data_IF_679092989141
#
_entry.id   IF_679092989141
#
_cell.length_a   1.000
_cell.length_b   1.000
_cell.length_c   1.000
_cell.angle_alpha   90.00
_cell.angle_beta   90.00
_cell.angle_gamma   90.00
#
_symmetry.space_group_name_H-M   'P 1'
#
loop_
_entity.id
_entity.type
_entity.pdbx_description
1 polymer ?
#
# COMPACT_ATOMS: atom_id res chain seq x y z
N UNK A 1 -0.09 9.60 -3.53
CA UNK A 1 0.19 8.28 -4.08
C UNK A 1 1.45 7.58 -2.62
N UNK A 2 1.03 6.37 -2.75
CA UNK A 2 2.08 5.52 -1.56
C UNK A 2 2.81 4.63 -1.92
N UNK A 3 4.31 4.51 -1.91
CA UNK A 3 5.02 3.55 -2.23
C UNK A 3 5.79 3.25 -1.14
N UNK A 4 5.69 1.34 -1.06
CA UNK A 4 6.22 0.75 -0.37
C UNK A 4 7.83 0.09 -1.40
N UNK A 5 9.04 0.81 -0.98
CA UNK A 5 10.22 0.27 -1.29
C UNK A 5 11.09 -0.63 -0.52
N UNK A 6 11.10 -1.75 -1.16
CA UNK A 6 12.11 -2.65 -0.85
C UNK A 6 13.41 -2.91 -1.48
N UNK A 7 14.74 -2.18 -0.82
CA UNK A 7 15.82 -2.47 -1.10
C UNK A 7 16.56 -3.53 -0.39
N UNK A 8 17.43 -3.79 -0.85
CA UNK A 8 18.65 -4.43 -0.02
C UNK A 8 20.30 -3.85 0.05
N UNK A 9 20.38 -3.12 1.02
CA UNK A 9 21.96 -2.46 1.04
C UNK A 9 22.94 -3.07 2.04
N UNK A 10 23.94 -3.49 2.04
CA UNK A 10 25.22 -4.06 2.53
C UNK A 10 26.60 -3.68 2.43
N UNK A 11 27.84 -3.86 3.29
CA UNK A 11 28.94 -2.98 2.85
C UNK A 11 29.79 -3.61 2.18
N UNK A 12 31.12 -3.09 1.43
CA UNK A 12 31.75 -4.35 0.95
C UNK A 12 32.30 -5.52 0.61
N UNK A 13 31.65 -6.44 1.11
CA UNK A 13 31.84 -7.60 1.76
C UNK A 13 30.43 -8.35 -0.23
N UNK A 14 30.20 -7.00 -0.58
CA UNK A 14 28.87 -7.19 -1.49
C UNK A 14 29.63 -8.56 -2.65
N UNK A 15 30.99 -7.76 -2.96
CA UNK A 15 30.88 -8.32 -4.82
C UNK A 15 31.29 -9.84 -4.64
N UNK A 16 31.44 -10.31 -2.94
CA UNK A 16 31.96 -11.75 -3.28
C UNK A 16 30.71 -12.63 -2.78
N UNK A 17 29.89 -11.53 -1.77
CA UNK A 17 28.60 -12.61 -1.64
C UNK A 17 27.36 -12.27 -3.06
N UNK A 18 27.99 -11.01 -3.82
CA UNK A 18 26.46 -11.08 -4.87
C UNK A 18 26.71 -12.81 -5.64
N UNK A 19 28.11 -12.67 -6.08
CA UNK A 19 28.15 -13.86 -6.93
C UNK A 19 27.46 -15.32 -6.38
N UNK A 20 27.71 -15.56 -4.85
CA UNK A 20 27.01 -16.74 -4.13
C UNK A 20 25.88 -16.61 -3.93
N UNK A 21 24.95 -15.16 -3.31
CA UNK A 21 23.87 -15.08 -2.74
C UNK A 21 22.63 -14.24 -3.50
N UNK A 22 23.66 -13.93 -5.10
CA UNK A 22 22.73 -12.63 -5.32
C UNK A 22 21.24 -13.23 -5.97
N UNK A 23 21.30 -14.60 -6.52
CA UNK A 23 19.96 -15.39 -6.62
C UNK A 23 18.62 -15.64 -5.81
N UNK A 24 18.91 -15.58 -4.17
CA UNK A 24 18.76 -15.94 -3.34
C UNK A 24 18.21 -14.42 -2.74
N UNK A 25 19.46 -13.26 -2.45
CA UNK A 25 18.65 -11.86 -2.16
C UNK A 25 17.53 -11.56 -3.06
N UNK A 26 17.52 -11.77 -4.57
CA UNK A 26 16.50 -11.40 -5.56
C UNK A 26 15.33 -12.19 -5.25
N UNK A 27 15.49 -13.85 -5.30
CA UNK A 27 14.14 -14.12 -4.35
C UNK A 27 13.43 -13.76 -3.43
N UNK A 28 14.35 -13.36 -2.14
CA UNK A 28 14.08 -12.90 -1.00
C UNK A 28 12.85 -11.31 -1.16
N UNK A 29 13.37 -10.47 -1.91
CA UNK A 29 12.98 -9.15 -2.41
C UNK A 29 11.60 -9.74 -3.19
N UNK A 30 11.58 -10.66 -4.16
CA UNK A 30 10.21 -10.91 -4.82
C UNK A 30 9.66 -11.35 -3.73
N UNK A 31 9.67 -12.18 -2.97
CA UNK A 31 8.80 -12.90 -1.47
C UNK A 31 8.08 -11.85 -1.02
N UNK A 32 9.05 -11.13 -0.36
CA UNK A 32 8.76 -9.67 0.44
C UNK A 32 7.85 -9.13 0.19
N UNK A 33 7.81 -8.80 -1.81
CA UNK A 33 7.30 -8.02 -2.50
C UNK A 33 6.03 -8.22 -2.74
N UNK A 34 5.50 -9.81 -2.75
CA UNK A 34 4.49 -10.29 -2.81
C UNK A 34 3.67 -10.64 -1.62
N UNK A 35 4.40 -10.81 -0.52
CA UNK A 35 3.60 -10.37 0.97
C UNK A 35 3.06 -9.22 1.03
N UNK A 36 3.80 -8.35 1.05
CA UNK A 36 3.52 -7.14 0.97
C UNK A 36 1.92 -6.21 -0.16
N UNK A 37 2.68 -6.96 -1.24
CA UNK A 37 1.26 -6.70 -2.19
C UNK A 37 0.25 -7.79 -1.57
N UNK A 38 -0.32 -8.77 -0.82
CA UNK A 38 -0.74 -9.58 -1.33
C UNK A 38 -1.40 -8.87 -0.13
N UNK A 39 -1.18 -8.16 1.37
CA UNK A 39 -1.32 -8.20 2.15
C UNK A 39 -1.68 -6.83 2.39
N UNK A 40 -1.44 -5.92 1.53
CA UNK A 40 -2.03 -4.46 1.38
C UNK A 40 -3.50 -4.75 0.50
N UNK A 41 -3.92 -5.84 -0.69
CA UNK A 41 -4.69 -6.50 -1.43
C UNK A 41 -5.90 -6.19 -0.11
N UNK A 42 -5.32 -7.61 0.32
CA UNK A 42 -6.28 -8.19 1.42
C UNK A 42 -6.79 -6.88 2.45
N UNK A 43 -6.28 -5.96 2.76
CA UNK A 43 -6.37 -4.89 3.93
C UNK A 43 -7.22 -3.66 3.59
N UNK A 44 -6.84 -3.58 2.13
CA UNK A 44 -7.53 -2.37 1.72
C UNK A 44 -8.94 -2.30 1.19
N UNK A 45 -9.51 -1.05 1.63
CA UNK A 45 -11.01 -0.37 1.58
C UNK A 45 -11.61 -1.10 0.07
N UNK A 46 -12.81 -2.06 0.36
CA UNK A 46 -13.11 -2.73 -1.20
C UNK A 46 -14.39 -2.18 -0.70
N UNK A 47 -15.35 -0.80 -0.82
CA UNK A 47 -16.19 -0.15 -1.05
C UNK A 47 -16.47 0.09 -2.51
N UNK A 48 -15.34 -0.27 -3.28
CA UNK A 48 -15.49 0.22 -4.85
C UNK A 48 -14.75 -0.80 -6.04
N UNK A 49 -13.61 -1.30 -5.34
CA UNK A 49 -12.77 -1.83 -5.89
C UNK A 49 -11.41 -1.18 -6.55
N UNK A 50 -11.78 0.15 -6.12
CA UNK A 50 -10.36 1.33 -6.70
C UNK A 50 -9.46 1.05 -5.87
N UNK A 51 -9.44 1.08 -4.98
CA UNK A 51 -8.01 1.44 -4.28
C UNK A 51 -7.52 -0.40 -4.00
N UNK A 52 -8.17 -0.65 -3.84
CA UNK A 52 -7.38 -2.63 -3.96
C UNK A 52 -6.84 -2.47 -5.47
N UNK A 53 -7.57 -2.23 -6.82
CA UNK A 53 -7.02 -2.45 -8.36
C UNK A 53 -5.78 -1.76 -8.75
N UNK A 54 -5.70 -0.14 -7.58
CA UNK A 54 -4.88 0.58 -7.37
C UNK A 54 -3.26 -0.02 -7.39
N UNK A 55 -3.59 -0.90 -6.44
CA UNK A 55 -2.51 -1.29 -5.59
C UNK A 55 -1.48 -2.24 -7.18
N UNK A 56 -0.69 -2.33 -6.95
CA UNK A 56 0.74 -2.54 -7.90
C UNK A 56 1.90 -2.58 -7.27
N UNK A 57 2.49 -3.79 -7.99
CA UNK A 57 3.76 -4.30 -8.10
C UNK A 57 5.17 -4.13 -8.97
N UNK A 58 6.23 -3.87 -8.67
CA UNK A 58 7.36 -4.18 -9.81
C UNK A 58 8.28 -4.19 -9.16
N UNK A 59 9.05 -5.05 -9.96
CA UNK A 59 9.82 -6.21 -9.38
C UNK A 59 11.59 -5.65 -10.04
N UNK A 60 12.30 -4.85 -9.56
CA UNK A 60 13.95 -4.51 -10.45
C UNK A 60 14.71 -5.88 -9.89
N UNK A 61 16.04 -5.17 -10.76
CA UNK A 61 17.49 -6.12 -10.15
C UNK A 61 18.01 -5.77 -8.27
N UNK A 62 17.45 -6.32 -7.75
CA UNK A 62 18.28 -5.88 -6.38
C UNK A 62 16.72 -4.71 -5.43
N UNK A 63 15.77 -4.14 -6.24
CA UNK A 63 14.79 -3.72 -5.41
C UNK A 63 13.47 -4.19 -5.65
N UNK A 64 11.85 -4.19 -5.07
CA UNK A 64 10.88 -3.99 -5.64
C UNK A 64 10.04 -2.96 -5.16
N UNK A 65 9.13 -2.16 -5.86
CA UNK A 65 8.44 -1.57 -5.00
C UNK A 65 6.88 -1.89 -5.34
N UNK A 66 5.84 -1.77 -4.41
CA UNK A 66 4.66 -1.70 -4.14
C UNK A 66 4.06 -0.48 -4.09
N UNK A 67 3.25 0.00 -5.00
CA UNK A 67 2.45 1.48 -5.04
C UNK A 67 0.84 1.20 -4.70
N UNK A 68 0.68 2.22 -4.37
CA UNK A 68 -1.04 2.86 -4.40
C UNK A 68 -1.33 3.82 -4.89
N UNK A 69 -1.88 3.48 -6.40
CA UNK A 69 -1.80 4.73 -7.06
C UNK A 69 -3.20 5.81 -7.03
N UNK A 70 -3.85 5.53 -6.36
CA UNK A 70 -5.49 5.82 -5.73
C UNK A 70 -4.95 6.89 -5.04
N UNK A 71 -4.94 8.35 -5.32
CA UNK A 71 -4.87 9.66 -4.56
C UNK A 71 -5.59 9.51 -2.99
N UNK A 72 -6.80 8.84 -3.16
CA UNK A 72 -7.49 9.02 -1.59
C UNK A 72 -6.93 7.89 -0.62
N UNK A 73 -5.41 7.28 -1.32
CA UNK A 73 -5.10 6.39 -0.03
C UNK A 73 -4.40 6.37 0.95
N UNK A 74 -3.44 7.80 0.67
CA UNK A 74 -3.20 8.72 1.81
C UNK A 74 -4.43 9.23 3.32
N UNK A 75 -5.48 9.50 2.51
CA UNK A 75 -6.71 9.52 3.30
C UNK A 75 -6.88 8.29 3.97
N UNK A 76 -7.31 7.43 3.45
CA UNK A 76 -7.74 5.84 3.98
C UNK A 76 -6.48 5.54 5.26
N UNK A 77 -5.27 5.97 4.87
CA UNK A 77 -4.11 5.55 5.33
C UNK A 77 -3.78 5.98 6.74
N UNK A 78 -4.37 7.20 6.94
CA UNK A 78 -3.98 8.38 7.92
C UNK A 78 -5.21 9.00 8.59
N UNK A 79 -6.33 8.58 8.09
CA UNK A 79 -7.59 9.06 7.71
C UNK A 79 -7.69 10.83 7.88
N UNK A 80 -8.90 11.38 8.00
CA UNK A 80 -8.71 12.61 8.30
C UNK A 80 -9.90 13.28 9.33
N UNK A 81 -9.14 14.90 9.49
CA UNK A 81 -10.06 15.73 10.26
C UNK A 81 -11.25 15.86 9.59
N UNK A 82 -12.22 16.11 11.04
CA UNK A 82 -14.00 17.04 10.56
C UNK A 82 -13.24 18.08 9.74
N UNK A 83 -14.44 18.34 9.26
CA UNK A 83 -14.00 19.73 8.08
C UNK A 83 -15.27 19.68 7.51
N UNK A 84 -15.47 20.79 6.89
CA UNK A 84 -16.71 21.28 5.83
C UNK A 84 -16.24 20.56 4.41
N UNK A 85 -17.00 20.28 3.55
CA UNK A 85 -17.44 19.86 2.12
C UNK A 85 -18.00 21.03 1.49
N UNK A 86 -17.73 21.82 0.50
CA UNK A 86 -18.03 22.97 -0.07
C UNK A 86 -18.60 22.39 -1.56
N UNK A 87 -19.04 22.88 -2.44
CA UNK A 87 -19.45 22.86 -4.04
C UNK A 87 -18.20 23.34 -4.52
N UNK A 88 -17.11 22.71 -5.88
CA UNK A 88 -16.21 23.31 -6.41
C UNK A 88 -16.78 23.96 -8.08
N UNK A 89 -17.50 23.01 -8.66
CA UNK A 89 -17.90 23.20 -9.58
C UNK A 89 -19.29 23.45 -9.72
N UNK A 90 -20.07 23.43 -8.79
CA UNK A 90 -21.74 23.61 -8.70
C UNK A 90 -22.56 24.47 -7.76
N UNK A 91 -23.94 24.45 -8.12
CA UNK A 91 -24.22 25.92 -7.00
C UNK A 91 -24.51 24.94 -5.79
N UNK A 92 -24.42 23.83 -5.86
CA UNK A 92 -24.46 22.68 -4.57
C UNK A 92 -24.26 21.28 -4.71
N UNK A 93 -24.00 20.76 -3.28
CA UNK A 93 -23.63 19.42 -3.33
C UNK A 93 -24.93 18.69 -3.92
N UNK A 94 -24.88 17.23 -3.91
CA UNK A 94 -25.90 16.45 -4.10
C UNK A 94 -25.61 14.91 -3.80
N UNK A 95 -25.46 13.98 -3.34
CA UNK A 95 -25.59 12.90 -2.63
C UNK A 95 -26.87 12.25 -2.27
N UNK A 96 -26.59 10.66 -1.87
CA UNK A 96 -27.57 9.87 -1.80
C UNK A 96 -27.42 9.46 -0.02
N UNK A 97 -28.42 9.83 0.71
CA UNK A 97 -28.58 9.45 2.04
C UNK A 97 -30.06 9.19 2.50
N UNK A 98 -30.35 8.29 3.50
CA UNK A 98 -31.70 7.97 3.62
C UNK A 98 -32.72 7.15 2.90
N UNK A 99 -32.08 6.48 1.63
CA UNK A 99 -33.26 6.41 0.68
C UNK A 99 -33.60 7.40 -0.31
N UNK A 100 -32.76 8.63 -0.28
CA UNK A 100 -33.14 10.07 -1.15
C UNK A 100 -31.97 10.62 -1.33
N UNK A 101 -31.98 11.37 -2.53
CA UNK A 101 -30.99 12.55 -2.74
C UNK A 101 -31.71 13.80 -2.02
N UNK A 102 -30.51 14.31 -1.63
CA UNK A 102 -29.83 15.32 -0.76
C UNK A 102 -29.20 16.35 -1.45
N UNK A 103 -29.65 17.90 -1.36
CA UNK A 103 -29.35 18.83 -2.24
C UNK A 103 -29.00 19.68 -1.21
N UNK A 104 -27.22 20.26 -0.99
CA UNK A 104 -26.63 21.17 0.16
C UNK A 104 -25.91 21.99 -0.06
N UNK A 105 -25.96 23.22 0.37
CA UNK A 105 -24.62 24.03 -0.04
C UNK A 105 -23.11 23.83 0.66
N UNK A 106 -23.32 22.96 1.62
CA UNK A 106 -22.06 22.35 2.47
C UNK A 106 -22.79 21.31 3.25
N UNK A 107 -21.63 20.50 3.81
CA UNK A 107 -22.16 19.53 4.74
C UNK A 107 -20.66 19.49 5.90
N UNK A 108 -21.08 19.59 6.90
CA UNK A 108 -20.30 19.13 7.75
C UNK A 108 -19.84 17.51 7.86
N UNK A 109 -18.68 17.43 7.49
CA UNK A 109 -17.81 15.75 7.95
C UNK A 109 -16.99 15.54 8.80
N UNK A 110 -17.60 14.35 9.69
CA UNK A 110 -16.76 13.83 10.84
C UNK A 110 -15.67 13.85 10.54
N UNK A 111 -14.64 13.40 9.47
CA UNK A 111 -13.62 13.03 9.26
C UNK A 111 -13.93 11.15 9.29
N UNK A 112 -12.95 10.65 8.84
CA UNK A 112 -12.24 9.29 8.75
C UNK A 112 -11.24 9.32 9.69
N UNK A 113 -11.62 7.74 10.64
CA UNK A 113 -11.10 7.13 10.91
C UNK A 113 -9.52 6.34 10.11
N UNK A 114 -8.68 6.50 10.55
CA UNK A 114 -7.26 5.36 10.13
C UNK A 114 -7.68 4.02 9.60
N UNK A 115 -7.88 3.54 8.78
CA UNK A 115 -7.55 2.41 7.94
C UNK A 115 -6.05 1.98 7.52
N UNK A 116 -4.70 2.11 8.31
CA UNK A 116 -3.71 1.79 7.71
C UNK A 116 -3.08 0.45 7.10
N UNK A 117 -3.55 0.35 6.14
CA UNK A 117 -3.46 -1.17 5.26
C UNK A 117 -1.66 -1.14 4.46
N UNK A 118 -1.55 -0.03 4.51
CA UNK A 118 -0.04 0.18 3.98
C UNK A 118 0.73 -0.47 5.14
N UNK A 119 1.09 0.58 5.88
CA UNK A 119 1.75 0.41 7.63
C UNK A 119 1.67 -1.08 8.00
N UNK A 120 0.44 -2.22 7.66
CA UNK A 120 0.03 -3.45 8.53
C UNK A 120 0.40 -4.56 7.42
N UNK A 121 0.79 -4.28 6.25
CA UNK A 121 1.42 -4.71 5.00
C UNK A 121 2.82 -5.11 5.61
N UNK A 122 3.18 -3.67 5.12
CA UNK A 122 4.96 -3.38 5.73
C UNK A 122 5.45 -4.30 7.30
N UNK A 123 4.32 -4.10 8.09
CA UNK A 123 4.93 -4.80 9.70
C UNK A 123 4.54 -6.23 9.48
N UNK A 124 3.51 -6.90 8.61
CA UNK A 124 3.47 -8.47 8.49
C UNK A 124 4.75 -9.01 7.36
N UNK A 125 5.52 -7.78 5.91
CA UNK A 125 6.36 -8.86 5.87
C UNK A 125 7.52 -8.53 6.38
N UNK A 126 7.94 -7.51 7.11
CA UNK A 126 9.04 -7.54 8.01
C UNK A 126 8.95 -8.49 9.23
N UNK A 127 7.97 -8.85 9.72
CA UNK A 127 8.01 -10.15 10.66
C UNK A 127 8.01 -11.53 10.04
N UNK A 128 7.78 -11.45 8.65
CA UNK A 128 8.22 -12.91 8.25
C UNK A 128 9.26 -12.49 7.33
N UNK A 129 10.23 -11.74 7.72
CA UNK A 129 11.59 -11.83 7.02
C UNK A 129 12.11 -13.06 7.55
N UNK A 130 13.17 -13.52 8.46
CA UNK A 130 13.51 -15.17 8.27
C UNK A 130 12.81 -15.72 7.98
N UNK A 131 11.46 -16.22 8.07
CA UNK A 131 10.92 -17.31 6.97
C UNK A 131 10.91 -17.20 5.85
N UNK A 132 11.01 -16.19 4.89
CA UNK A 132 11.13 -15.47 3.73
C UNK A 132 12.68 -15.77 2.95
N UNK A 133 13.36 -15.37 4.51
CA UNK A 133 14.61 -15.28 3.83
C UNK A 133 15.26 -17.00 3.82
N UNK A 134 14.87 -17.79 4.92
CA UNK A 134 14.96 -19.43 4.38
C UNK A 134 14.44 -20.18 3.33
N UNK A 135 13.01 -19.35 2.92
CA UNK A 135 12.32 -19.98 2.05
C UNK A 135 13.35 -19.60 0.72
N UNK A 136 13.32 -18.40 0.36
CA UNK A 136 14.07 -17.68 -0.90
C UNK A 136 15.81 -18.59 -1.08
N UNK A 137 16.28 -19.54 0.10
CA UNK A 137 17.43 -20.06 0.43
C UNK A 137 16.92 -21.60 -0.49
N UNK A 138 15.69 -21.89 -0.05
CA UNK A 138 15.73 -23.15 -0.35
C UNK A 138 14.98 -23.24 -1.99
N UNK A 139 14.39 -22.11 -2.50
CA UNK A 139 13.97 -22.17 -3.87
C UNK A 139 14.71 -21.72 -4.87
N UNK A 140 16.27 -21.29 -4.34
CA UNK A 140 17.31 -21.14 -6.08
C UNK A 140 17.84 -22.36 -6.08
#
# INVERSE_FOLDING_TARGET
>A
MITVEIRTSGPDLEQVAERLAGPVRQRFIELLADITYNTMRELAPVRTGFMRESIRKSIGVGEAYVDVTDPKAVFVEYGTRPHMIYPVNASCLAFFAGGRMIFTKYVSHPGTKPQPFVRFAVEEAQRRIPETWEQAFLEV
#
